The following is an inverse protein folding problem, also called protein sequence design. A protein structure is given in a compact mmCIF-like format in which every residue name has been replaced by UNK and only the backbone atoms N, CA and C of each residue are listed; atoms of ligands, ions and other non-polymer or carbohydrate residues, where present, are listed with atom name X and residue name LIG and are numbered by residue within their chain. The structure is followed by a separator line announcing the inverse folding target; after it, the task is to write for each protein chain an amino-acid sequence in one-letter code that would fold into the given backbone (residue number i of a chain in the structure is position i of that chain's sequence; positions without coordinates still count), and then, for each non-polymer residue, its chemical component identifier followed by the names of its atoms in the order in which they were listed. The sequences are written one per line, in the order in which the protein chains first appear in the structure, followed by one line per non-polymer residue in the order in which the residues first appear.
data_IF_908355709838
#
_entry.id   IF_908355709838
#
_cell.length_a   1.000
_cell.length_b   1.000
_cell.length_c   1.000
_cell.angle_alpha   90.00
_cell.angle_beta   90.00
_cell.angle_gamma   90.00
#
_symmetry.space_group_name_H-M   'P 1'
#
loop_
_entity.id
_entity.type
_entity.pdbx_description
1 polymer ?
#
# COMPACT_ATOMS: atom_id res chain seq x y z
N UNK A 1 -6.47 31.02 20.85
CA UNK A 1 -6.71 29.72 20.27
C UNK A 1 -7.50 28.60 19.53
N UNK A 2 -6.25 28.45 19.34
CA UNK A 2 -6.00 27.30 17.90
C UNK A 2 -7.36 26.45 17.39
N UNK A 3 -7.87 26.88 16.02
CA UNK A 3 -9.39 25.49 15.87
C UNK A 3 -7.88 24.13 15.37
N UNK A 4 -8.32 23.25 15.96
CA UNK A 4 -7.90 21.74 16.25
C UNK A 4 -8.58 21.70 14.48
N UNK A 5 -8.08 21.65 13.30
CA UNK A 5 -8.58 21.82 12.24
C UNK A 5 -8.57 20.25 12.17
N UNK A 6 -10.07 19.73 12.81
CA UNK A 6 -10.15 18.16 12.28
C UNK A 6 -10.10 17.88 10.91
N UNK A 7 -8.71 16.85 10.51
CA UNK A 7 -8.56 16.67 9.25
C UNK A 7 -9.55 16.42 7.95
N UNK A 8 -9.14 16.03 6.72
CA UNK A 8 -10.06 15.46 5.82
C UNK A 8 -10.39 14.13 6.31
N UNK A 9 -11.71 13.79 6.72
CA UNK A 9 -11.93 12.49 6.43
C UNK A 9 -11.98 11.92 5.43
N UNK A 10 -11.33 10.75 5.32
CA UNK A 10 -11.47 9.49 3.84
C UNK A 10 -12.48 8.59 4.54
N UNK A 11 -13.15 8.24 4.12
CA UNK A 11 -14.10 7.02 4.45
C UNK A 11 -13.63 5.54 2.90
N UNK A 12 -13.46 5.00 3.25
CA UNK A 12 -12.85 3.60 2.58
C UNK A 12 -14.17 2.57 2.77
N UNK A 13 -14.38 1.62 2.15
CA UNK A 13 -15.12 0.63 1.32
C UNK A 13 -14.48 -0.72 0.34
N UNK A 14 -14.22 -1.38 1.05
CA UNK A 14 -14.10 -2.81 0.20
C UNK A 14 -14.87 -3.90 0.65
N UNK A 15 -15.38 -4.73 -0.41
CA UNK A 15 -15.70 -5.83 -0.18
C UNK A 15 -14.74 -7.46 -0.48
N UNK A 16 -14.50 -8.08 -0.13
CA UNK A 16 -13.67 -9.46 -0.21
C UNK A 16 -14.30 -10.42 -0.32
N UNK A 17 -14.39 -11.76 -0.92
CA UNK A 17 -15.37 -12.71 -1.68
C UNK A 17 -13.94 -13.69 -2.10
N UNK A 18 -14.56 -14.74 -0.94
CA UNK A 18 -13.87 -16.61 -1.74
C UNK A 18 -12.70 -16.18 -0.85
N UNK A 19 -11.76 -16.34 -1.68
CA UNK A 19 -10.24 -17.11 -1.42
C UNK A 19 -9.33 -15.79 -0.59
N UNK A 20 -9.59 -14.23 -0.90
CA UNK A 20 -8.99 -12.95 -0.25
C UNK A 20 -10.00 -13.44 1.21
N UNK A 21 -11.24 -13.16 0.91
CA UNK A 21 -12.01 -13.32 2.34
C UNK A 21 -11.23 -14.28 3.69
N UNK A 22 -11.15 -14.95 3.52
CA UNK A 22 -10.15 -16.11 4.22
C UNK A 22 -8.91 -15.68 4.40
N UNK A 23 -8.28 -15.14 3.51
CA UNK A 23 -6.85 -14.85 3.76
C UNK A 23 -6.87 -13.83 4.77
N UNK A 24 -7.94 -12.39 4.78
CA UNK A 24 -8.13 -11.62 5.57
C UNK A 24 -8.36 -12.17 6.80
N UNK A 25 -9.45 -13.15 7.25
CA UNK A 25 -9.47 -14.27 8.60
C UNK A 25 -8.75 -14.61 8.62
N UNK A 26 -7.48 -15.46 8.31
CA UNK A 26 -6.23 -15.88 8.34
C UNK A 26 -5.26 -14.90 9.47
N UNK A 27 -5.25 -13.63 8.49
CA UNK A 27 -4.45 -12.34 9.05
C UNK A 27 -5.18 -11.89 10.69
N UNK A 28 -6.04 -11.75 10.73
CA UNK A 28 -6.81 -11.27 11.75
C UNK A 28 -6.40 -11.96 12.90
N UNK A 29 -6.74 -14.05 12.45
CA UNK A 29 -6.05 -14.61 13.55
C UNK A 29 -4.55 -14.46 13.84
N UNK A 30 -3.91 -14.18 12.55
CA UNK A 30 -2.50 -14.42 12.89
C UNK A 30 -1.64 -13.01 13.52
N UNK A 31 -2.86 -12.19 13.38
CA UNK A 31 -2.82 -10.71 14.14
C UNK A 31 -3.28 -10.36 15.76
N UNK A 32 -3.79 -11.80 15.89
CA UNK A 32 -4.42 -11.54 17.15
C UNK A 32 -5.43 -10.34 17.73
N UNK A 33 -5.87 -10.23 16.52
CA UNK A 33 -6.75 -9.21 16.42
C UNK A 33 -8.34 -9.18 17.35
N UNK A 34 -8.76 -10.40 17.94
CA UNK A 34 -9.64 -10.47 18.64
C UNK A 34 -8.79 -9.86 20.73
N UNK A 35 -7.73 -9.86 20.60
CA UNK A 35 -7.02 -9.30 21.66
C UNK A 35 -7.10 -7.96 21.81
N UNK A 36 -7.14 -7.01 20.83
CA UNK A 36 -7.02 -5.59 20.98
C UNK A 36 -8.17 -4.61 20.12
N UNK A 37 -8.71 -5.85 19.39
CA UNK A 37 -10.21 -4.86 19.09
C UNK A 37 -11.82 -5.04 19.56
N UNK A 38 -12.15 -4.52 19.78
CA UNK A 38 -13.48 -4.48 21.06
C UNK A 38 -14.84 -5.42 20.14
N UNK A 39 -14.61 -4.33 18.50
CA UNK A 39 -15.97 -4.97 17.49
C UNK A 39 -15.24 -5.07 16.53
N UNK A 40 -15.73 -5.81 15.52
CA UNK A 40 -15.40 -5.76 14.16
C UNK A 40 -14.99 -4.72 13.40
N UNK A 41 -15.90 -3.54 13.70
CA UNK A 41 -15.23 -2.44 12.81
C UNK A 41 -14.09 -1.82 13.26
N UNK A 42 -13.59 -2.08 14.27
CA UNK A 42 -12.40 -1.52 15.34
C UNK A 42 -11.40 -2.58 14.40
N UNK A 43 -11.96 -3.76 14.40
CA UNK A 43 -10.75 -4.56 13.85
C UNK A 43 -10.17 -4.31 12.48
N UNK A 44 -11.58 -3.95 11.63
CA UNK A 44 -10.75 -3.59 10.33
C UNK A 44 -10.19 -2.83 10.15
N UNK A 45 -10.52 -1.10 11.12
CA UNK A 45 -10.15 -0.37 10.44
C UNK A 45 -8.34 -0.26 11.49
N UNK A 46 -8.47 -1.43 12.30
CA UNK A 46 -6.77 -1.03 12.53
C UNK A 46 -5.99 -1.99 11.73
N UNK A 47 -7.12 -3.25 11.01
CA UNK A 47 -6.03 -3.96 10.02
C UNK A 47 -5.74 -3.08 8.75
N UNK A 48 -7.04 -2.08 8.29
CA UNK A 48 -6.16 -1.10 7.52
C UNK A 48 -5.30 -0.24 7.65
N UNK A 49 -5.70 0.41 8.76
CA UNK A 49 -4.31 1.01 9.50
C UNK A 49 -2.59 0.33 9.31
N UNK A 50 -2.97 -0.73 9.68
CA UNK A 50 -1.59 -1.86 9.69
C UNK A 50 -1.26 -2.22 7.98
N UNK A 51 -2.35 -2.05 7.18
CA UNK A 51 -1.87 -2.49 5.74
C UNK A 51 -1.39 -0.94 5.13
N UNK A 52 -1.78 0.06 5.49
CA UNK A 52 -1.71 1.14 5.09
C UNK A 52 -0.27 1.70 5.33
N UNK A 53 0.16 1.81 6.57
CA UNK A 53 1.55 1.45 7.01
C UNK A 53 2.72 0.08 6.67
N UNK A 54 2.53 -0.06 5.85
CA UNK A 54 3.22 -1.40 5.36
C UNK A 54 3.25 -1.13 4.30
N UNK A 55 1.95 -0.26 3.43
CA UNK A 55 2.08 -0.12 1.96
C UNK A 55 2.95 1.06 1.71
N UNK A 56 3.02 2.25 2.60
CA UNK A 56 3.76 3.29 2.76
C UNK A 56 5.23 3.03 2.94
N UNK A 57 5.67 1.92 3.68
CA UNK A 57 6.84 1.14 3.93
C UNK A 57 7.26 0.90 2.91
N UNK A 58 6.56 0.06 2.14
CA UNK A 58 6.73 -0.60 0.84
C UNK A 58 7.02 0.39 -0.69
N UNK A 59 6.36 1.34 -0.20
CA UNK A 59 6.59 2.45 -1.16
C UNK A 59 7.90 3.09 -1.21
N UNK A 60 7.93 3.35 0.14
CA UNK A 60 9.28 4.19 0.70
C UNK A 60 10.94 3.35 0.03
N UNK A 61 10.34 1.79 0.21
CA UNK A 61 11.51 0.69 -0.16
C UNK A 61 11.96 0.71 -1.66
N UNK A 62 10.71 0.83 -2.02
CA UNK A 62 10.44 0.98 -3.88
C UNK A 62 11.17 2.34 -4.08
N UNK A 63 11.17 3.44 -3.74
CA UNK A 63 11.84 4.41 -4.14
C UNK A 63 12.99 4.44 -4.17
N UNK A 64 13.97 3.95 -2.88
CA UNK A 64 14.90 3.93 -2.47
C UNK A 64 16.02 3.41 -3.15
N UNK A 65 15.19 1.78 -3.51
CA UNK A 65 15.98 0.93 -4.81
C UNK A 65 15.59 1.53 -6.15
N UNK A 66 14.70 1.87 -6.55
CA UNK A 66 14.63 2.66 -8.15
C UNK A 66 14.79 4.30 -8.56
N UNK A 67 15.17 5.10 -7.13
CA UNK A 67 15.38 6.62 -7.17
C UNK A 67 14.21 6.90 -8.12
N UNK A 68 13.12 6.80 -8.12
CA UNK A 68 11.59 6.94 -8.46
C UNK A 68 11.07 7.78 -7.43
N UNK A 69 10.63 8.78 -7.52
CA UNK A 69 9.76 9.72 -6.49
C UNK A 69 8.39 8.93 -6.39
N UNK A 70 7.57 8.91 -7.13
CA UNK A 70 6.30 8.12 -7.06
C UNK A 70 6.26 7.02 -8.17
N UNK A 71 5.92 5.53 -7.20
CA UNK A 71 5.84 4.88 -8.10
C UNK A 71 4.22 4.57 -8.53
N UNK A 72 3.77 4.29 -9.91
CA UNK A 72 3.10 3.93 -10.27
C UNK A 72 2.30 2.45 -10.18
N UNK A 73 1.29 2.36 -9.59
CA UNK A 73 0.33 1.50 -9.29
C UNK A 73 0.70 0.08 -9.32
N UNK A 74 1.09 0.24 -11.20
CA UNK A 74 1.20 -1.53 -11.60
C UNK A 74 3.13 -1.66 -11.22
N UNK A 75 3.55 -0.98 -11.17
CA UNK A 75 4.69 -0.66 -10.77
C UNK A 75 5.21 -1.40 -9.80
N UNK A 76 4.51 -0.66 -8.45
CA UNK A 76 4.48 -1.49 -7.37
C UNK A 76 3.99 -2.57 -6.92
N UNK A 77 2.56 -2.93 -7.55
CA UNK A 77 2.23 -4.22 -7.71
C UNK A 77 3.03 -5.09 -7.92
N UNK A 78 3.36 -4.71 -9.21
CA UNK A 78 4.43 -6.04 -9.73
C UNK A 78 5.67 -6.34 -8.70
N UNK A 79 6.07 -5.22 -8.48
CA UNK A 79 7.77 -5.36 -6.99
C UNK A 79 6.64 -6.62 -6.06
N UNK A 80 5.72 -5.77 -5.45
CA UNK A 80 5.04 -6.63 -4.25
C UNK A 80 4.68 -8.13 -4.64
N UNK A 81 4.00 -8.13 -5.76
CA UNK A 81 3.81 -9.84 -6.12
C UNK A 81 4.90 -10.49 -6.35
N UNK A 82 6.37 -10.01 -5.58
CA UNK A 82 7.45 -10.88 -6.51
C UNK A 82 7.34 -11.07 -7.92
N UNK A 83 6.93 -10.48 -8.68
CA UNK A 83 7.31 -10.58 -10.14
C UNK A 83 8.34 -9.85 -10.09
N UNK A 84 9.30 -10.41 -10.04
CA UNK A 84 10.66 -9.40 -10.67
C UNK A 84 10.20 -9.18 -12.52
N UNK A 85 10.16 -7.86 -12.92
CA UNK A 85 10.47 -7.55 -14.15
C UNK A 85 11.80 -8.35 -14.47
N UNK A 86 11.37 -9.66 -15.32
CA UNK A 86 13.09 -10.54 -15.56
C UNK A 86 12.78 -9.64 -16.87
N UNK A 87 13.94 -8.71 -17.32
CA UNK A 87 14.87 -8.38 -18.36
C UNK A 87 14.19 -7.83 -19.49
N UNK A 88 13.61 -6.60 -18.77
CA UNK A 88 13.37 -5.60 -19.68
C UNK A 88 14.43 -4.19 -19.59
N UNK A 89 15.55 -3.70 -20.27
CA UNK A 89 16.24 -3.43 -20.52
C UNK A 89 15.60 -2.20 -19.91
N UNK A 90 15.87 -0.96 -18.87
CA UNK A 90 15.62 0.50 -18.69
C UNK A 90 15.93 0.90 -20.32
N UNK A 91 14.63 0.85 -20.64
CA UNK A 91 14.41 1.81 -21.97
C UNK A 91 14.69 3.21 -21.79
N UNK A 92 16.00 3.69 -22.31
CA UNK A 92 16.65 4.95 -21.85
C UNK A 92 16.00 5.93 -22.00
N UNK A 93 15.00 6.58 -21.17
CA UNK A 93 14.24 8.03 -21.16
C UNK A 93 15.05 8.67 -21.82
N UNK A 94 14.13 8.87 -23.02
CA UNK A 94 15.51 9.59 -24.52
C UNK A 94 15.07 10.84 -23.91
N UNK A 95 16.84 11.38 -23.35
CA UNK A 95 16.55 12.99 -23.07
C UNK A 95 16.70 13.85 -24.96
N UNK A 96 15.39 14.70 -24.37
CA UNK A 96 15.42 15.43 -25.41
C UNK A 96 16.20 16.81 -25.23
N UNK A 97 17.89 16.64 -25.88
CA UNK A 97 18.32 17.43 -26.64
C UNK A 97 17.58 18.61 -26.93
N UNK A 98 16.96 20.07 -26.20
CA UNK A 98 16.15 21.38 -26.59
C UNK A 98 17.75 21.68 -27.19
N UNK A 99 18.30 21.57 -28.40
CA UNK A 99 19.31 22.40 -28.62
C UNK A 99 18.69 23.47 -30.37
N UNK A 100 19.04 24.45 -29.24
CA UNK A 100 18.67 25.72 -30.67
C UNK A 100 17.44 26.83 -30.98
#
# INVERSE_FOLDING_TARGET
MGKLMHGRIKRLHAEFRGDEAVEIELLEVTLRMGDVARTPIEADTLLVGLAFQALRRAIDEYCNKTGMRYPPYRALLSYLSGRSEGGGEPEASRIVNLSK
#
